data_IF_919512148583
#
_entry.id   IF_919512148583
#
_cell.length_a   1.000
_cell.length_b   1.000
_cell.length_c   1.000
_cell.angle_alpha   90.00
_cell.angle_beta   90.00
_cell.angle_gamma   90.00
#
_symmetry.space_group_name_H-M   'P 1'
#
loop_
_entity.id
_entity.type
_entity.pdbx_description
1 polymer ?
#
# COMPACT_ATOMS: atom_id res chain seq x y z
N UNK A 1 -1.46 -29.48 13.94
CA UNK A 1 -2.64 -28.93 13.66
C UNK A 1 -2.13 -27.72 14.57
N UNK A 2 -1.22 -26.67 14.11
CA UNK A 2 -0.64 -25.56 15.13
C UNK A 2 -1.60 -24.57 14.84
N UNK A 3 -2.43 -24.44 15.72
CA UNK A 3 -3.08 -23.18 15.98
C UNK A 3 -2.16 -21.79 16.19
N UNK A 4 -2.27 -20.95 15.50
CA UNK A 4 -1.40 -19.79 15.69
C UNK A 4 -2.65 -19.30 16.88
N UNK A 5 -2.56 -19.04 17.91
CA UNK A 5 -2.96 -18.25 18.97
C UNK A 5 -3.53 -17.06 18.57
N UNK A 6 -4.24 -16.20 18.01
CA UNK A 6 -4.38 -15.16 17.63
C UNK A 6 -3.75 -14.01 18.61
N UNK A 7 -2.82 -13.31 18.16
CA UNK A 7 -1.64 -12.79 19.07
C UNK A 7 -3.01 -11.34 19.52
N UNK A 8 -3.43 -10.78 20.92
CA UNK A 8 -3.98 -9.95 20.76
C UNK A 8 -3.06 -8.56 20.26
N UNK A 9 -4.02 -7.77 19.98
CA UNK A 9 -3.97 -6.80 19.57
C UNK A 9 -4.01 -5.43 20.29
N UNK A 10 -2.53 -5.89 21.21
CA UNK A 10 -1.94 -4.93 22.91
C UNK A 10 -1.18 -3.71 22.46
N UNK A 11 -1.10 -3.29 21.23
CA UNK A 11 0.05 -2.34 21.12
C UNK A 11 0.18 -1.96 20.21
N UNK A 12 -0.88 -1.79 19.23
CA UNK A 12 -0.95 -0.96 17.79
C UNK A 12 -1.66 0.70 18.42
N UNK A 13 -0.74 1.75 18.70
CA UNK A 13 -1.19 3.23 19.13
C UNK A 13 -2.39 3.42 18.14
N UNK A 14 -2.77 3.05 16.67
CA UNK A 14 -3.30 3.29 15.58
C UNK A 14 -4.43 2.31 15.81
N UNK A 15 -4.56 1.11 16.59
CA UNK A 15 -6.14 0.52 15.82
C UNK A 15 -7.68 1.64 16.32
N UNK A 16 -7.69 2.27 16.81
CA UNK A 16 -8.65 3.42 16.54
C UNK A 16 -9.04 4.30 15.11
N UNK A 17 -7.83 4.19 14.94
CA UNK A 17 -7.82 5.40 13.89
C UNK A 17 -8.02 4.26 12.30
N UNK A 18 -7.80 2.75 12.19
CA UNK A 18 -7.83 1.84 11.87
C UNK A 18 -8.85 1.60 11.38
N UNK A 19 -9.85 1.45 12.61
CA UNK A 19 -11.13 0.89 12.92
C UNK A 19 -12.21 1.34 12.37
N UNK A 20 -12.01 3.20 12.32
CA UNK A 20 -12.50 4.13 11.78
C UNK A 20 -12.85 4.17 10.65
N UNK A 21 -10.85 4.16 9.83
CA UNK A 21 -10.78 4.27 8.41
C UNK A 21 -11.59 2.86 7.67
N UNK A 22 -11.55 1.52 8.20
CA UNK A 22 -12.36 0.42 8.00
C UNK A 22 -13.56 0.83 8.55
N UNK A 23 -14.22 1.22 9.24
CA UNK A 23 -15.67 1.66 9.30
C UNK A 23 -16.40 2.19 8.37
N UNK A 24 -15.44 3.17 7.68
CA UNK A 24 -15.87 3.70 6.62
C UNK A 24 -15.74 3.23 5.42
N UNK A 25 -14.87 2.23 5.19
CA UNK A 25 -14.89 1.36 4.33
C UNK A 25 -15.75 -0.04 3.88
N UNK A 26 -16.48 0.10 4.87
CA UNK A 26 -17.39 -1.41 5.53
C UNK A 26 -16.75 -2.64 5.94
N UNK A 27 -15.52 -2.34 6.60
CA UNK A 27 -14.50 -3.40 6.27
C UNK A 27 -14.34 -4.19 8.05
N UNK A 28 -13.82 -4.76 8.69
CA UNK A 28 -13.80 -5.18 10.16
C UNK A 28 -12.19 -5.86 10.40
N UNK A 29 -11.75 -5.64 11.17
CA UNK A 29 -10.81 -6.42 11.36
C UNK A 29 -11.07 -7.31 12.54
N UNK A 30 -11.14 -8.75 12.30
CA UNK A 30 -10.89 -9.62 14.17
C UNK A 30 -9.60 -10.14 14.82
N UNK A 31 -8.67 -9.41 14.22
CA UNK A 31 -7.13 -9.91 14.74
C UNK A 31 -6.01 -9.09 13.82
N UNK A 32 -4.85 -9.15 14.45
CA UNK A 32 -3.84 -8.82 14.07
C UNK A 32 -3.39 -9.12 12.66
N UNK A 33 -3.72 -9.71 12.08
CA UNK A 33 -3.74 -10.96 10.75
C UNK A 33 -4.80 -9.95 9.60
N UNK A 34 -5.57 -9.65 9.84
CA UNK A 34 -6.83 -9.30 9.20
C UNK A 34 -5.88 -8.07 9.04
N UNK A 35 -5.84 -6.83 10.78
CA UNK A 35 -5.58 -5.56 10.66
C UNK A 35 -4.29 -5.29 9.22
N UNK A 36 -3.21 -6.23 9.57
CA UNK A 36 -1.94 -6.38 8.60
C UNK A 36 -2.11 -6.47 6.96
N UNK A 37 -3.32 -7.66 6.72
CA UNK A 37 -4.10 -8.09 5.28
C UNK A 37 -4.17 -6.61 4.99
N UNK A 38 -5.32 -5.73 5.59
CA UNK A 38 -5.93 -4.37 5.10
C UNK A 38 -4.82 -3.80 4.99
N UNK A 39 -3.73 -3.12 5.78
CA UNK A 39 -2.40 -2.05 5.87
C UNK A 39 -2.25 -2.89 4.35
N UNK A 40 -1.68 -3.82 4.11
CA UNK A 40 -0.76 -4.29 3.04
C UNK A 40 -1.57 -3.67 1.19
N UNK A 41 -3.37 -4.38 1.72
CA UNK A 41 -4.35 -4.03 0.46
C UNK A 41 -4.36 -2.61 0.07
N UNK A 42 -4.23 -1.68 1.30
CA UNK A 42 -4.72 -0.25 1.36
C UNK A 42 -3.21 0.23 0.49
N UNK A 43 -1.74 -0.31 0.95
CA UNK A 43 -0.79 0.52 0.78
C UNK A 43 -0.42 -0.13 -0.75
N UNK A 44 -0.70 -1.27 -1.24
CA UNK A 44 -0.65 -1.83 -2.86
C UNK A 44 -1.76 -0.96 -3.43
N UNK A 45 -2.98 -0.68 -3.08
CA UNK A 45 -4.20 0.03 -3.90
C UNK A 45 -3.25 1.63 -3.73
N UNK A 46 -3.00 2.16 -2.62
CA UNK A 46 -2.67 3.54 -3.07
C UNK A 46 -1.55 3.16 -4.20
N UNK A 47 -0.46 2.70 -3.85
CA UNK A 47 0.98 2.78 -5.27
C UNK A 47 0.28 2.57 -6.35
N UNK A 48 -0.25 1.67 -6.50
CA UNK A 48 -1.25 1.06 -7.72
C UNK A 48 -2.15 2.50 -8.34
N UNK A 49 -2.65 3.03 -7.25
CA UNK A 49 -3.57 4.85 -8.19
C UNK A 49 -2.19 5.78 -8.47
N UNK A 50 -1.32 5.94 -7.76
CA UNK A 50 0.03 7.13 -7.57
C UNK A 50 0.21 6.68 -9.03
N UNK A 51 0.60 5.49 -9.33
CA UNK A 51 0.92 5.03 -10.77
C UNK A 51 0.32 5.21 -11.98
N UNK A 52 -1.07 4.65 -11.85
CA UNK A 52 -2.10 5.49 -12.51
C UNK A 52 -1.99 6.59 -12.49
N UNK A 53 -2.17 7.62 -11.73
CA UNK A 53 -2.29 9.11 -12.25
C UNK A 53 -0.99 9.50 -12.35
N UNK A 54 0.02 9.10 -12.52
CA UNK A 54 1.35 9.81 -13.05
C UNK A 54 0.68 10.77 -14.45
N UNK A 55 1.90 11.72 -14.76
CA UNK A 55 1.36 12.48 -15.73
C UNK A 55 2.05 11.79 -16.80
N UNK A 56 3.13 10.89 -17.09
CA UNK A 56 3.40 9.60 -17.99
C UNK A 56 3.30 8.77 -18.02
N UNK A 57 2.36 8.13 -17.34
CA UNK A 57 1.56 6.73 -17.12
C UNK A 57 1.27 6.06 -18.86
N UNK A 58 1.07 6.64 -19.53
CA UNK A 58 1.17 6.04 -20.62
C UNK A 58 2.44 5.73 -21.68
N UNK A 59 3.87 6.11 -21.53
CA UNK A 59 4.75 5.87 -21.61
C UNK A 59 5.56 5.03 -20.35
N UNK A 60 4.86 4.84 -18.98
CA UNK A 60 5.29 3.92 -18.06
C UNK A 60 4.81 2.62 -19.08
N UNK A 61 5.59 1.60 -19.45
CA UNK A 61 5.68 0.15 -19.91
C UNK A 61 5.44 -1.02 -18.42
N UNK A 62 4.70 -1.88 -19.14
CA UNK A 62 4.49 -2.81 -17.55
C UNK A 62 5.23 -3.16 -16.75
N UNK A 63 7.02 -3.43 -17.18
CA UNK A 63 8.15 -3.61 -16.32
C UNK A 63 8.22 -2.36 -15.53
N UNK A 64 8.01 -1.55 -16.40
CA UNK A 64 8.61 0.07 -15.35
C UNK A 64 7.41 -0.05 -14.07
N UNK A 65 5.92 -0.19 -14.44
CA UNK A 65 4.91 -0.45 -13.27
C UNK A 65 5.00 -1.22 -12.54
N UNK A 66 6.10 -2.65 -12.53
CA UNK A 66 5.93 -3.52 -11.29
C UNK A 66 7.32 -2.98 -10.73
N UNK A 67 8.88 -2.56 -11.57
CA UNK A 67 9.29 -1.71 -10.89
C UNK A 67 9.25 -1.05 -9.73
N UNK A 68 8.15 -0.17 -10.20
CA UNK A 68 8.06 1.62 -9.76
C UNK A 68 6.61 1.00 -8.05
N UNK A 69 5.83 0.00 -8.58
CA UNK A 69 5.33 -0.62 -7.61
C UNK A 69 6.18 -1.37 -6.41
N UNK A 70 7.18 -1.79 -7.10
CA UNK A 70 7.62 -2.68 -5.95
C UNK A 70 8.85 -1.28 -5.06
N UNK A 71 9.08 -0.46 -5.73
CA UNK A 71 9.64 0.93 -4.90
C UNK A 71 9.21 1.09 -4.17
N UNK A 72 7.65 1.68 -4.36
CA UNK A 72 6.77 1.78 -3.45
C UNK A 72 6.68 1.54 -2.24
N UNK A 73 6.36 -0.29 -2.29
CA UNK A 73 6.15 -1.00 -0.79
C UNK A 73 7.42 -1.20 -0.41
N UNK A 74 8.47 -0.94 -1.33
CA UNK A 74 9.73 -1.36 -0.54
C UNK A 74 10.29 -0.18 0.75
N UNK A 75 9.52 1.28 0.56
CA UNK A 75 9.71 2.13 1.21
C UNK A 75 8.63 3.38 1.49
N UNK A 76 8.20 3.53 2.69
CA UNK A 76 7.47 4.27 2.62
C UNK A 76 7.66 5.38 2.11
N UNK A 77 8.75 6.51 1.89
CA UNK A 77 9.10 7.66 1.48
C UNK A 77 8.88 7.81 0.14
N UNK A 78 9.01 6.37 -0.43
CA UNK A 78 8.98 6.32 -1.92
C UNK A 78 7.39 6.36 -2.32
N UNK A 79 6.30 5.76 -1.76
CA UNK A 79 5.10 5.96 -1.93
C UNK A 79 4.86 7.82 -1.91
N UNK A 80 5.34 8.62 -0.63
CA UNK A 80 5.05 9.66 -0.47
C UNK A 80 5.59 10.78 -2.10
N UNK A 81 7.04 10.08 -2.38
CA UNK A 81 7.35 10.32 -3.97
C UNK A 81 6.41 10.13 -5.14
N UNK A 82 5.57 9.47 -5.10
CA UNK A 82 4.98 8.91 -5.96
C UNK A 82 3.73 9.89 -5.97
N UNK A 83 3.22 10.12 -4.70
CA UNK A 83 2.12 10.81 -4.72
C UNK A 83 2.23 12.26 -5.00
N UNK A 84 3.38 13.10 -4.68
CA UNK A 84 3.55 13.98 -4.62
C UNK A 84 3.80 14.06 -6.28
N UNK A 85 4.46 13.70 -7.03
CA UNK A 85 3.93 13.20 -8.71
C UNK A 85 3.15 13.44 -9.14
N UNK A 86 2.15 13.45 -8.49
CA UNK A 86 0.29 13.36 -9.06
C UNK A 86 0.19 14.68 -9.57
N UNK A 87 -0.23 15.40 -10.63
CA UNK A 87 -0.51 16.61 -10.65
C UNK A 87 -1.91 16.31 -10.59
N UNK A 88 -2.94 17.09 -9.52
CA UNK A 88 -3.89 17.22 -9.26
C UNK A 88 -4.70 18.45 -9.79
N UNK A 89 -3.98 19.08 -10.77
CA UNK A 89 -4.37 20.23 -11.20
C UNK A 89 -5.13 20.08 -12.61
N UNK A 90 -4.95 18.60 -13.19
CA UNK A 90 -5.17 17.83 -14.14
C UNK A 90 -6.32 17.70 -14.63
N UNK A 91 -7.34 16.86 -13.37
CA UNK A 91 -8.59 16.38 -13.62
C UNK A 91 -9.22 16.22 -11.80
N UNK A 92 -10.29 16.02 -12.18
CA UNK A 92 -10.74 15.71 -10.62
C UNK A 92 -10.60 14.93 -10.00
N UNK A 93 -10.15 13.68 -11.02
CA UNK A 93 -9.99 12.36 -10.38
C UNK A 93 -8.21 12.28 -10.16
N UNK A 94 -7.61 13.03 -10.23
CA UNK A 94 -6.15 13.24 -10.00
C UNK A 94 -6.55 13.50 -8.83
N UNK A 95 -6.81 14.81 -8.85
CA UNK A 95 -6.82 15.67 -7.60
C UNK A 95 -7.56 14.27 -6.03
N UNK A 96 -8.69 13.74 -6.47
CA UNK A 96 -9.26 12.72 -5.48
C UNK A 96 -8.53 11.69 -5.78
N UNK A 97 -8.25 11.20 -6.40
CA UNK A 97 -6.65 9.83 -6.57
C UNK A 97 -5.40 10.96 -5.63
N UNK A 98 -4.77 11.63 -5.84
CA UNK A 98 -3.62 12.63 -4.89
C UNK A 98 -4.74 12.37 -3.44
N UNK A 99 -5.18 12.70 -2.94
CA UNK A 99 -5.87 13.05 -2.06
C UNK A 99 -6.47 11.72 -0.76
N UNK A 100 -6.49 10.84 -1.92
CA UNK A 100 -6.79 9.12 -1.22
C UNK A 100 -5.67 8.63 -1.21
N UNK A 101 -4.70 8.66 -1.96
CA UNK A 101 -2.83 8.18 -1.54
C UNK A 101 -2.40 9.45 -0.18
N UNK A 102 -2.87 10.88 -0.19
CA UNK A 102 -2.37 11.16 1.04
C UNK A 102 -2.67 11.01 2.00
N UNK A 103 -4.21 10.45 1.94
CA UNK A 103 -4.96 9.95 3.25
C UNK A 103 -4.35 8.75 3.83
N UNK A 104 -4.07 7.83 2.62
CA UNK A 104 -3.23 6.65 3.33
C UNK A 104 -2.05 6.95 4.16
N UNK A 105 -1.34 7.83 3.09
CA UNK A 105 -0.14 7.99 3.72
C UNK A 105 0.10 9.03 4.74
N UNK A 106 -0.90 10.05 5.29
CA UNK A 106 -1.19 10.25 6.58
C UNK A 106 -1.35 9.42 7.67
N UNK A 107 -2.59 8.28 7.43
CA UNK A 107 -2.88 7.55 8.44
C UNK A 107 -1.50 6.17 8.66
N UNK A 108 -0.47 6.60 7.45
CA UNK A 108 0.78 5.72 8.39
C UNK A 108 1.38 6.53 9.63
N UNK A 109 1.92 7.83 8.90
CA UNK A 109 2.96 8.57 9.05
C UNK A 109 2.47 8.91 11.41
N UNK A 110 1.12 8.68 11.34
CA UNK A 110 0.88 9.59 12.90
C UNK A 110 0.39 8.44 13.74
N UNK A 111 0.85 6.68 12.81
CA UNK A 111 0.87 5.48 14.25
C UNK A 111 2.50 5.50 14.31
N UNK A 112 3.21 5.28 15.84
CA UNK A 112 3.93 5.06 16.41
C UNK A 112 5.06 4.71 15.59
N UNK A 113 6.08 5.38 15.08
CA UNK A 113 6.58 5.05 14.21
C UNK A 113 7.63 3.46 13.82
N UNK A 114 7.79 3.18 14.98
CA UNK A 114 9.13 2.33 15.28
C UNK A 114 8.39 0.38 15.39
N UNK A 115 7.07 0.30 15.55
CA UNK A 115 6.80 -1.23 15.94
C UNK A 115 6.32 -0.65 14.21
N UNK A 116 5.30 -0.26 14.23
CA UNK A 116 4.62 0.11 12.84
C UNK A 116 5.78 -0.36 11.83
N UNK A 117 6.81 0.48 11.68
CA UNK A 117 7.88 0.26 10.37
C UNK A 117 8.31 -0.84 10.37
N UNK A 118 8.62 -1.81 11.21
CA UNK A 118 9.20 -3.08 11.36
C UNK A 118 8.27 -3.93 11.03
N UNK A 119 7.14 -4.16 11.23
CA UNK A 119 5.79 -4.87 10.42
C UNK A 119 5.43 -4.72 9.30
N UNK A 120 5.36 -3.23 9.21
CA UNK A 120 5.16 -2.87 7.42
C UNK A 120 6.07 -3.16 6.68
N UNK A 121 7.61 -3.04 6.93
CA UNK A 121 8.39 -2.99 6.36
C UNK A 121 8.98 -4.94 6.21
N UNK A 122 8.29 -5.64 6.68
CA UNK A 122 8.40 -7.49 6.54
C UNK A 122 7.02 -7.33 5.91
N UNK A 123 5.79 -6.94 6.31
CA UNK A 123 4.96 -7.07 5.24
C UNK A 123 4.91 -6.87 3.66
N UNK A 124 5.46 -5.46 3.46
CA UNK A 124 5.81 -4.98 2.07
C UNK A 124 6.69 -5.66 1.61
N UNK A 125 7.94 -5.96 2.27
CA UNK A 125 8.96 -6.56 1.92
C UNK A 125 8.79 -8.10 1.16
N UNK A 126 7.95 -8.69 1.66
CA UNK A 126 7.57 -10.13 1.51
C UNK A 126 6.19 -9.75 0.33
N UNK A 127 5.18 -8.79 0.45
CA UNK A 127 4.56 -8.41 -0.72
C UNK A 127 5.31 -7.72 -2.07
N UNK A 128 6.03 -7.19 -2.11
CA UNK A 128 7.33 -6.66 -3.37
C UNK A 128 7.95 -8.02 -3.74
N UNK A 129 8.21 -8.98 -3.06
CA UNK A 129 8.91 -10.07 -3.69
C UNK A 129 7.74 -10.61 -3.92
N UNK A 130 7.11 -11.24 -3.65
CA UNK A 130 5.81 -12.07 -4.21
C UNK A 130 5.15 -11.32 -5.68
N UNK A 131 5.23 -10.06 -5.69
CA UNK A 131 4.69 -9.38 -6.91
C UNK A 131 6.01 -9.45 -7.89
N UNK A 132 7.59 -9.44 -7.39
CA UNK A 132 8.58 -9.86 -7.97
C UNK A 132 8.40 -11.22 -9.20
N UNK A 133 7.91 -11.87 -7.76
CA UNK A 133 8.16 -13.68 -8.67
C UNK A 133 6.37 -13.80 -9.30
N UNK A 134 5.86 -13.17 -8.94
CA UNK A 134 5.10 -13.28 -9.94
C UNK A 134 4.63 -12.53 -11.58
N UNK A 135 4.98 -11.62 -11.44
CA UNK A 135 5.78 -11.05 -12.53
C UNK A 135 6.86 -12.06 -13.38
N UNK A 136 7.79 -12.29 -13.04
CA UNK A 136 8.97 -13.30 -13.38
C UNK A 136 8.67 -14.61 -14.27
N UNK A 137 7.36 -14.98 -13.54
CA UNK A 137 6.57 -16.27 -14.11
C UNK A 137 5.46 -15.63 -15.14
N UNK A 138 5.05 -14.70 -14.98
CA UNK A 138 4.19 -13.97 -16.36
C UNK A 138 5.28 -14.05 -17.43
N UNK A 139 5.30 -15.22 -18.21
CA UNK A 139 5.94 -14.96 -19.41
C UNK A 139 5.56 -14.27 -20.51
N UNK A 140 5.65 -13.46 -21.04
CA UNK A 140 4.64 -12.74 -22.13
C UNK A 140 4.32 -13.61 -23.16
N UNK A 141 3.54 -13.93 -24.14
CA UNK A 141 2.99 -14.68 -24.51
C UNK A 141 4.09 -15.11 -26.05
N UNK A 142 4.80 -15.83 -26.36
CA UNK A 142 5.86 -16.18 -27.49
C UNK A 142 4.81 -15.13 -28.45
N UNK A 143 5.27 -14.16 -29.03
CA UNK A 143 4.53 -14.37 -30.41
C UNK A 143 4.99 -15.42 -31.56
#
# INVERSE_FOLDING_TARGET
>A
MNSIEATPLLDLTNREQLDDWLARMNLRASGADDYWCYVVGFTVSAALQAINLQPNRNEIGPSDRVALLVSALSRFDKLGELAMGIDSTCSLEHANGKAHVQEIICYWREGSPEHFARQYQHSMHLTAQKILALAATSQQPIG
#
